data_IF_582794069693
#
_entry.id   IF_582794069693
#
_cell.length_a   1.000
_cell.length_b   1.000
_cell.length_c   1.000
_cell.angle_alpha   90.00
_cell.angle_beta   90.00
_cell.angle_gamma   90.00
#
_symmetry.space_group_name_H-M   'P 1'
#
loop_
_entity.id
_entity.type
_entity.pdbx_description
1 polymer ?
#
# COMPACT_ATOMS: atom_id res chain seq x y z
N UNK A 1 57.72 -54.37 -2.68
CA UNK A 1 57.81 -53.91 -1.57
C UNK A 1 57.02 -52.07 -1.89
N UNK A 2 56.29 -51.53 -2.36
CA UNK A 2 55.72 -50.95 -2.84
C UNK A 2 54.96 -50.04 -2.22
N UNK A 3 55.59 -48.80 -1.09
CA UNK A 3 54.68 -48.05 -0.30
C UNK A 3 53.58 -47.06 -1.04
N UNK A 4 52.10 -47.20 -1.10
CA UNK A 4 51.55 -46.09 -2.11
C UNK A 4 51.23 -44.97 -0.74
N UNK A 5 50.94 -44.18 -1.39
CA UNK A 5 51.17 -42.49 -0.27
C UNK A 5 49.78 -42.26 -0.66
N UNK A 6 48.61 -42.25 -0.59
CA UNK A 6 47.64 -41.54 -0.28
C UNK A 6 47.40 -40.55 0.52
N UNK A 7 47.56 -39.30 -0.69
CA UNK A 7 47.62 -37.97 -0.21
C UNK A 7 45.78 -38.03 0.00
N UNK A 8 45.67 -37.46 1.42
CA UNK A 8 43.58 -37.08 1.39
C UNK A 8 44.17 -35.45 1.47
N UNK A 9 42.97 -35.20 0.48
CA UNK A 9 42.63 -34.00 -0.02
C UNK A 9 41.74 -33.38 0.84
N UNK A 10 41.57 -32.56 1.83
CA UNK A 10 40.52 -32.47 2.71
C UNK A 10 40.04 -30.79 1.68
N UNK A 11 39.17 -31.43 1.27
CA UNK A 11 38.05 -29.73 0.54
C UNK A 11 37.69 -29.48 1.73
N UNK A 12 38.09 -28.70 1.99
CA UNK A 12 37.09 -27.69 2.84
C UNK A 12 35.78 -27.11 2.14
N UNK A 13 34.55 -27.21 2.63
CA UNK A 13 33.50 -26.64 2.12
C UNK A 13 33.17 -25.31 2.86
N UNK A 14 33.38 -24.40 2.05
CA UNK A 14 33.25 -22.82 2.60
C UNK A 14 31.66 -22.86 2.43
N UNK A 15 30.61 -23.16 3.45
CA UNK A 15 29.32 -22.76 3.26
C UNK A 15 29.20 -20.93 2.93
N UNK A 16 29.13 -20.90 2.23
CA UNK A 16 28.29 -19.59 1.26
C UNK A 16 27.35 -19.27 2.28
N UNK A 17 27.17 -18.68 3.45
CA UNK A 17 25.86 -18.10 4.11
C UNK A 17 25.77 -17.16 2.88
N UNK A 18 23.94 -16.73 2.03
CA UNK A 18 24.11 -16.38 1.45
C UNK A 18 22.68 -15.90 2.34
N UNK A 19 23.07 -14.28 2.62
CA UNK A 19 22.34 -13.57 3.42
C UNK A 19 21.50 -13.35 2.62
N UNK A 20 19.77 -13.90 1.86
CA UNK A 20 18.69 -13.36 1.85
C UNK A 20 18.57 -11.95 2.00
N UNK A 21 18.80 -11.00 1.13
CA UNK A 21 18.57 -9.50 1.49
C UNK A 21 17.64 -9.69 1.20
N UNK A 22 16.19 -9.71 1.58
CA UNK A 22 14.74 -9.67 1.37
C UNK A 22 14.78 -7.86 1.07
N UNK A 23 14.18 -7.85 -0.25
CA UNK A 23 14.59 -6.11 -0.23
C UNK A 23 12.91 -6.26 0.42
N UNK A 24 13.18 -5.23 1.11
CA UNK A 24 11.74 -5.05 1.69
C UNK A 24 11.37 -3.92 1.09
N UNK A 25 10.16 -4.17 0.40
CA UNK A 25 9.53 -3.33 -0.76
C UNK A 25 9.00 -2.34 0.01
N UNK A 26 9.63 -1.49 -0.13
CA UNK A 26 9.17 0.17 0.37
C UNK A 26 7.27 0.51 -0.08
N UNK A 27 6.93 -0.29 1.21
CA UNK A 27 5.50 0.23 0.95
C UNK A 27 5.04 0.71 2.20
N UNK A 28 4.22 1.26 1.73
CA UNK A 28 3.28 2.00 3.18
C UNK A 28 1.82 1.32 3.15
N UNK A 29 1.19 1.81 4.18
CA UNK A 29 -0.09 1.59 4.68
C UNK A 29 -0.66 3.22 4.06
N UNK A 30 -2.25 2.87 3.71
CA UNK A 30 -2.96 4.25 3.78
C UNK A 30 -4.15 3.88 5.00
N UNK A 31 -4.23 4.69 5.95
CA UNK A 31 -4.94 4.32 7.37
C UNK A 31 -5.90 5.37 7.17
N UNK A 32 -7.20 5.27 7.64
CA UNK A 32 -8.22 6.00 7.82
C UNK A 32 -9.07 5.90 9.31
N UNK A 33 -9.77 7.23 10.00
CA UNK A 33 -10.55 7.18 10.80
C UNK A 33 -11.73 6.19 10.67
N UNK A 34 -12.27 4.94 11.36
CA UNK A 34 -13.12 4.27 11.28
C UNK A 34 -14.74 4.89 10.96
N UNK A 35 -14.93 6.30 11.05
CA UNK A 35 -16.22 6.83 10.51
C UNK A 35 -16.21 7.34 8.65
N UNK A 36 -15.06 6.50 8.32
CA UNK A 36 -14.55 7.16 7.01
C UNK A 36 -15.40 5.74 6.04
N UNK A 37 -16.47 5.65 5.07
CA UNK A 37 -17.05 4.06 4.79
C UNK A 37 -16.44 3.56 3.87
N UNK A 38 -15.19 4.58 3.06
CA UNK A 38 -14.77 3.64 1.99
C UNK A 38 -13.37 2.70 2.64
N UNK A 39 -13.40 1.54 1.70
CA UNK A 39 -12.59 0.67 2.12
C UNK A 39 -11.63 0.74 0.95
N UNK A 40 -11.49 1.49 0.00
CA UNK A 40 -10.32 1.39 -1.26
C UNK A 40 -10.54 2.97 -1.11
N UNK A 41 -9.50 3.52 -1.98
CA UNK A 41 -9.10 4.54 -2.64
C UNK A 41 -8.36 4.68 -4.06
N UNK A 42 -8.48 5.03 -4.62
CA UNK A 42 -7.66 5.31 -6.08
C UNK A 42 -6.58 6.42 -5.89
N UNK A 43 -5.26 6.38 -6.31
CA UNK A 43 -3.97 7.06 -6.00
C UNK A 43 -4.51 7.78 -6.80
N UNK A 44 -5.52 8.40 -7.89
CA UNK A 44 -5.91 9.49 -8.33
C UNK A 44 -6.30 10.57 -7.09
N UNK A 45 -7.60 9.73 -6.38
CA UNK A 45 -8.11 10.43 -5.42
C UNK A 45 -7.62 10.96 -4.02
N UNK A 46 -6.68 9.92 -3.91
CA UNK A 46 -5.05 9.71 -2.78
C UNK A 46 -4.74 11.23 -2.98
N UNK A 47 -3.79 11.25 -4.15
CA UNK A 47 -3.46 12.86 -4.58
C UNK A 47 -3.86 13.55 -4.49
N UNK A 48 -5.07 14.07 -4.90
CA UNK A 48 -5.80 14.98 -5.47
C UNK A 48 -6.40 15.58 -3.40
N UNK A 49 -6.64 14.10 -2.41
CA UNK A 49 -6.73 14.63 -1.38
C UNK A 49 -5.51 15.47 -0.42
N UNK A 50 -4.63 14.89 -0.68
CA UNK A 50 -2.76 15.23 -0.33
C UNK A 50 -2.57 16.57 -0.80
N UNK A 51 -2.98 16.53 -2.10
CA UNK A 51 -2.89 18.08 -2.62
C UNK A 51 -4.11 18.91 -2.00
N UNK A 52 -4.36 18.63 -1.44
CA UNK A 52 -5.91 19.79 -1.10
C UNK A 52 -7.01 20.09 -2.11
N UNK A 53 -6.77 19.44 -3.43
CA UNK A 53 -7.75 19.32 -4.45
C UNK A 53 -8.90 19.19 -3.88
N UNK A 54 -9.19 18.52 -3.20
CA UNK A 54 -10.28 17.88 -3.06
C UNK A 54 -10.34 17.80 -0.94
N UNK A 55 -11.49 18.13 -0.27
CA UNK A 55 -11.28 17.88 1.00
C UNK A 55 -12.87 16.37 0.78
N UNK A 56 -13.16 15.97 -0.31
CA UNK A 56 -14.19 14.38 0.27
C UNK A 56 -13.87 13.33 -0.68
N UNK A 57 -14.23 12.39 -0.51
CA UNK A 57 -13.75 11.21 -0.90
C UNK A 57 -14.58 10.83 -2.13
N UNK A 58 -14.57 10.12 -2.99
CA UNK A 58 -16.07 10.09 -4.30
C UNK A 58 -17.48 9.52 -3.71
N UNK A 59 -16.97 8.97 -3.00
CA UNK A 59 -18.54 8.24 -1.67
C UNK A 59 -19.23 9.57 -0.94
N UNK A 60 -18.58 10.94 -1.23
CA UNK A 60 -18.87 12.38 -0.56
C UNK A 60 -18.58 12.68 1.36
N UNK A 61 -18.05 11.32 1.32
CA UNK A 61 -17.28 10.96 2.84
C UNK A 61 -16.10 12.19 2.90
N UNK A 62 -16.64 13.49 4.02
CA UNK A 62 -15.45 14.28 4.27
C UNK A 62 -13.81 14.06 4.84
N UNK A 63 -12.87 14.18 4.48
CA UNK A 63 -11.01 13.64 4.75
C UNK A 63 -10.86 14.65 5.20
N UNK A 64 -9.80 14.63 6.16
CA UNK A 64 -8.60 15.66 6.66
C UNK A 64 -7.38 14.70 6.38
N UNK A 65 -6.45 15.50 5.57
CA UNK A 65 -4.84 14.56 5.14
C UNK A 65 -4.42 15.28 6.56
N UNK A 66 -3.47 13.91 6.96
CA UNK A 66 -2.27 13.96 8.13
C UNK A 66 -1.15 13.68 7.32
N UNK A 67 0.10 14.38 7.22
CA UNK A 67 1.36 14.31 7.00
C UNK A 67 1.96 13.77 8.02
N UNK A 68 3.55 12.56 8.42
CA UNK A 68 4.54 12.53 8.56
C UNK A 68 5.41 13.57 8.34
N UNK A 69 5.76 14.37 9.19
CA UNK A 69 7.45 15.34 8.71
C UNK A 69 8.28 14.72 7.94
N UNK A 70 8.61 13.63 8.21
CA UNK A 70 10.02 13.02 7.71
C UNK A 70 10.16 11.41 8.15
N UNK A 71 10.60 10.98 7.26
CA UNK A 71 11.00 9.18 7.45
C UNK A 71 10.81 8.63 6.20
N UNK A 72 10.96 7.02 6.49
CA UNK A 72 11.11 6.00 5.36
C UNK A 72 9.40 6.06 4.77
N UNK A 73 8.33 6.06 5.70
CA UNK A 73 7.25 6.05 5.61
C UNK A 73 6.69 7.20 4.49
N UNK A 74 7.13 8.51 5.02
CA UNK A 74 7.35 9.41 4.35
C UNK A 74 7.56 9.43 2.75
N UNK A 75 9.11 9.48 2.96
CA UNK A 75 9.28 9.68 1.18
C UNK A 75 9.19 8.29 0.63
N UNK A 76 8.89 7.08 0.70
CA UNK A 76 7.98 5.86 -0.06
C UNK A 76 6.67 6.74 -0.11
N UNK A 77 6.09 7.24 0.39
CA UNK A 77 5.01 7.64 0.27
C UNK A 77 4.86 8.80 -0.30
N UNK A 78 5.63 9.94 -0.52
CA UNK A 78 5.40 10.63 -1.98
C UNK A 78 6.19 10.28 -3.12
N UNK A 79 7.14 9.26 -2.92
CA UNK A 79 7.61 8.20 -4.69
C UNK A 79 6.22 7.45 -4.80
N UNK A 80 5.91 7.00 -3.83
CA UNK A 80 4.63 5.95 -4.69
C UNK A 80 3.59 6.58 -5.03
N UNK A 81 3.25 7.53 -4.55
CA UNK A 81 1.64 8.30 -4.65
C UNK A 81 1.52 9.50 -4.93
N UNK A 82 2.28 10.20 -4.68
CA UNK A 82 2.52 11.93 -5.44
C UNK A 82 3.34 12.01 -6.52
N UNK A 83 4.37 11.41 -6.75
CA UNK A 83 5.50 11.39 -7.98
C UNK A 83 6.23 12.66 -7.18
N UNK A 84 6.56 12.96 -5.81
CA UNK A 84 7.49 14.38 -5.90
C UNK A 84 8.33 13.73 -4.94
N UNK A 85 9.44 14.69 -4.06
CA UNK A 85 9.90 14.57 -3.05
C UNK A 85 9.47 15.96 -2.21
N UNK A 86 10.31 15.42 -0.74
CA UNK A 86 9.63 16.51 0.75
C UNK A 86 9.90 17.98 -0.33
N UNK A 87 10.97 18.64 -0.81
CA UNK A 87 11.07 19.83 -1.10
C UNK A 87 10.21 20.07 -1.90
N UNK A 88 9.94 19.80 -2.91
CA UNK A 88 8.65 20.26 -4.04
C UNK A 88 7.10 20.05 -3.08
N UNK A 89 6.53 19.22 -2.90
CA UNK A 89 5.75 19.10 -1.67
C UNK A 89 5.19 20.48 -0.20
N UNK A 90 6.81 20.71 -0.28
CA UNK A 90 6.67 21.77 0.78
C UNK A 90 6.31 23.02 0.12
N UNK A 91 7.19 23.54 -0.88
CA UNK A 91 7.18 24.53 -2.04
C UNK A 91 5.74 24.40 -2.49
N UNK A 92 4.88 23.73 -2.73
CA UNK A 92 3.73 23.36 -3.20
C UNK A 92 2.57 24.08 -2.24
N UNK A 93 2.77 23.30 -1.03
CA UNK A 93 1.75 23.60 0.38
C UNK A 93 2.18 25.00 0.73
N UNK A 94 3.64 25.71 0.12
CA UNK A 94 4.14 27.38 0.71
C UNK A 94 3.25 28.13 -0.19
N UNK A 95 3.25 27.79 -1.28
CA UNK A 95 2.46 28.71 -2.29
C UNK A 95 0.66 28.78 -2.30
N UNK A 96 0.21 27.12 -1.79
CA UNK A 96 -1.31 27.41 -1.35
C UNK A 96 -1.42 27.98 -0.43
N UNK A 97 -0.37 28.22 0.67
CA UNK A 97 -0.99 29.08 1.82
C UNK A 97 -0.98 30.44 1.36
N UNK A 98 0.46 30.95 0.78
CA UNK A 98 0.20 32.30 0.04
C UNK A 98 -0.53 33.09 -0.60
N UNK A 99 -1.44 31.97 -1.61
CA UNK A 99 -2.50 32.29 -2.40
C UNK A 99 -3.69 32.55 -1.68
N UNK A 100 -3.98 31.70 -0.69
CA UNK A 100 -4.94 31.62 0.33
C UNK A 100 -5.89 30.39 -0.29
N UNK A 101 -5.41 30.06 -0.94
CA UNK A 101 -6.46 28.38 -1.76
C UNK A 101 -6.49 27.52 -0.81
N UNK A 102 -5.56 27.34 0.35
CA UNK A 102 -5.86 26.43 1.32
C UNK A 102 -4.81 26.67 2.06
N UNK A 103 -4.77 25.28 3.04
CA UNK A 103 -4.16 24.97 4.17
C UNK A 103 -3.12 24.16 4.05
N UNK A 104 -1.90 23.90 5.15
CA UNK A 104 -1.08 22.98 5.17
C UNK A 104 -1.55 21.88 5.81
N UNK A 105 -1.85 20.69 5.34
CA UNK A 105 -2.20 19.33 6.20
C UNK A 105 -1.31 19.04 7.21
N UNK A 106 -2.27 19.18 8.74
CA UNK A 106 -1.26 18.50 10.04
C UNK A 106 -0.62 17.75 9.48
N UNK A 107 0.79 18.01 10.16
CA UNK A 107 2.31 16.94 10.37
C UNK A 107 2.58 16.64 11.73
N UNK A 108 2.90 15.74 11.74
CA UNK A 108 3.28 14.59 12.86
C UNK A 108 4.63 14.21 12.40
N UNK A 109 5.38 13.93 13.91
CA UNK A 109 6.44 13.41 13.40
C UNK A 109 6.91 11.82 13.76
N UNK A 110 5.89 10.89 13.91
CA UNK A 110 6.36 9.46 13.86
C UNK A 110 4.57 8.09 13.06
N UNK A 111 5.03 7.23 12.71
CA UNK A 111 3.81 6.24 12.62
C UNK A 111 2.88 6.43 13.58
N UNK A 112 3.32 6.19 14.84
CA UNK A 112 2.73 6.32 16.36
C UNK A 112 2.06 7.85 16.38
N UNK A 113 1.96 9.01 16.04
CA UNK A 113 1.73 10.15 16.33
C UNK A 113 0.73 10.05 15.19
N UNK A 114 0.92 9.53 13.83
CA UNK A 114 -0.43 9.54 12.78
C UNK A 114 -1.82 8.64 13.07
N UNK A 115 -1.34 7.21 13.46
CA UNK A 115 -2.33 6.20 13.97
C UNK A 115 -2.67 6.68 15.32
N UNK A 116 -1.87 7.36 15.70
CA UNK A 116 -2.58 8.17 17.21
C UNK A 116 -4.11 9.50 16.78
N UNK A 117 -3.60 10.00 15.73
CA UNK A 117 -3.96 11.18 15.42
C UNK A 117 -5.51 10.95 14.68
N UNK A 118 -5.04 9.64 13.75
CA UNK A 118 -6.11 9.10 12.85
C UNK A 118 -6.85 8.23 13.64
N UNK A 119 -6.94 7.90 14.83
CA UNK A 119 -7.87 7.22 15.56
C UNK A 119 -8.93 8.53 16.17
N UNK A 120 -8.34 9.15 16.81
CA UNK A 120 -9.58 10.14 17.62
C UNK A 120 -9.66 11.41 16.59
N UNK A 121 -9.70 11.31 15.47
CA UNK A 121 -10.01 12.78 14.42
C UNK A 121 -10.62 12.42 13.57
N UNK A 122 -12.08 12.60 13.38
CA UNK A 122 -13.53 11.84 12.47
C UNK A 122 -12.63 12.62 11.17
N UNK A 123 -12.94 11.62 10.19
CA UNK A 123 -12.74 11.79 8.67
C UNK A 123 -11.07 11.70 8.52
N UNK A 124 -10.15 11.90 9.28
CA UNK A 124 -8.50 11.96 9.28
C UNK A 124 -8.15 10.37 8.40
N UNK A 125 -7.02 10.85 7.53
CA UNK A 125 -6.17 10.01 6.53
C UNK A 125 -4.90 10.88 6.30
N UNK A 126 -4.93 9.23 6.71
CA UNK A 126 -2.82 8.71 7.16
C UNK A 126 -2.31 8.07 6.19
N UNK A 127 -0.89 7.99 6.30
CA UNK A 127 0.04 6.41 6.14
C UNK A 127 1.02 6.24 6.89
N UNK A 128 1.34 4.99 7.39
CA UNK A 128 2.51 4.78 7.88
C UNK A 128 3.74 3.33 7.44
N UNK A 129 4.13 3.33 8.22
CA UNK A 129 4.96 2.00 6.84
C UNK A 129 4.36 0.46 7.19
N UNK A 130 4.52 -0.16 6.12
CA UNK A 130 3.84 -1.62 6.04
C UNK A 130 4.09 -2.42 7.43
N UNK A 131 4.70 -2.43 8.14
CA UNK A 131 4.89 -2.91 9.32
C UNK A 131 4.26 -2.36 10.50
N UNK A 132 3.64 -1.51 10.73
CA UNK A 132 3.16 -0.49 11.45
C UNK A 132 2.00 -1.53 12.16
N UNK A 133 1.95 -1.60 13.57
CA UNK A 133 1.06 -2.06 13.90
C UNK A 133 -0.47 -0.67 13.94
N UNK A 134 -1.97 -0.98 13.21
CA UNK A 134 -2.54 -0.08 13.28
C UNK A 134 -3.99 0.14 14.39
N UNK A 135 -3.89 -0.03 15.47
CA UNK A 135 -4.60 -0.19 16.16
C UNK A 135 -5.96 0.84 16.38
N UNK A 136 -7.30 0.35 16.23
CA UNK A 136 -8.65 1.70 16.51
C UNK A 136 -8.45 1.94 15.05
N UNK A 137 -7.84 2.22 13.99
CA UNK A 137 -8.01 2.52 12.46
C UNK A 137 -8.21 1.30 11.52
N UNK A 138 -8.60 1.86 10.58
CA UNK A 138 -9.01 1.05 9.12
C UNK A 138 -8.15 1.28 8.05
N UNK A 139 -7.81 0.21 7.30
CA UNK A 139 -6.57 0.32 6.12
C UNK A 139 -7.43 0.05 5.03
N UNK A 140 -7.39 1.43 4.22
CA UNK A 140 -7.73 1.35 2.36
C UNK A 140 -6.83 0.37 1.79
N UNK A 141 -7.27 -0.19 0.83
CA UNK A 141 -7.10 -0.86 -0.04
C UNK A 141 -6.87 0.22 -1.23
N UNK A 142 -5.49 0.51 -1.56
CA UNK A 142 -4.90 1.63 -2.80
C UNK A 142 -4.90 0.80 -4.10
N UNK A 143 -6.11 1.61 -5.10
CA UNK A 143 -6.25 1.01 -6.34
C UNK A 143 -5.41 1.94 -7.41
N UNK A 144 -4.62 1.85 -8.01
CA UNK A 144 -4.03 2.26 -9.43
C UNK A 144 -4.67 1.61 -10.57
N UNK A 145 -4.99 2.68 -11.75
CA UNK A 145 -5.34 2.29 -13.13
C UNK A 145 -3.96 2.70 -13.57
N UNK A 146 -3.63 1.63 -14.33
CA UNK A 146 -2.19 2.09 -14.91
C UNK A 146 -2.80 2.58 -16.83
N UNK A 147 -3.76 2.18 -17.41
CA UNK A 147 -3.78 2.73 -18.29
C UNK A 147 -4.87 3.30 -18.92
N UNK A 148 -5.93 3.77 -18.21
CA UNK A 148 -7.46 4.33 -18.60
C UNK A 148 -7.82 5.17 -17.49
N UNK A 149 -9.18 6.12 -17.87
CA UNK A 149 -9.64 6.25 -16.53
C UNK A 149 -10.58 5.73 -15.61
N UNK A 150 -10.61 5.98 -14.28
CA UNK A 150 -10.99 5.50 -12.99
C UNK A 150 -12.06 4.41 -12.99
N UNK A 151 -12.21 3.29 -13.26
CA UNK A 151 -12.69 2.20 -12.80
C UNK A 151 -13.38 1.98 -11.59
N UNK A 152 -14.57 2.36 -11.67
CA UNK A 152 -15.49 2.49 -9.90
C UNK A 152 -15.33 0.96 -9.49
N UNK A 153 -15.37 0.44 -8.65
CA UNK A 153 -14.95 -0.87 -7.94
C UNK A 153 -16.70 -1.09 -7.64
N UNK A 154 -17.41 -1.84 -7.98
CA UNK A 154 -19.00 -2.30 -7.98
C UNK A 154 -19.04 -3.24 -6.75
N UNK A 155 -18.28 -4.15 -6.60
CA UNK A 155 -18.10 -5.77 -5.78
C UNK A 155 -17.20 -5.78 -4.74
N UNK A 156 -16.62 -5.76 -3.58
CA UNK A 156 -15.27 -6.09 -2.94
C UNK A 156 -15.53 -7.11 -2.51
N UNK A 157 -14.47 -7.72 -2.48
CA UNK A 157 -14.25 -8.93 -1.65
C UNK A 157 -13.36 -8.83 -0.80
N UNK A 158 -13.39 -8.85 0.50
CA UNK A 158 -12.36 -8.99 1.30
C UNK A 158 -11.08 -10.09 1.02
N UNK A 159 -10.42 -10.21 1.12
CA UNK A 159 -9.12 -11.66 1.63
C UNK A 159 -9.31 -11.45 2.44
N UNK A 160 -9.20 -13.17 2.60
CA UNK A 160 -9.07 -14.18 3.80
C UNK A 160 -7.81 -14.39 4.08
N UNK A 161 -7.48 -13.91 5.15
CA UNK A 161 -6.44 -14.38 5.80
C UNK A 161 -5.89 -15.00 5.94
N UNK A 162 -4.88 -15.98 5.97
CA UNK A 162 -4.50 -17.44 6.03
C UNK A 162 -3.53 -17.70 7.76
N UNK A 163 -4.77 -18.79 8.17
CA UNK A 163 -4.77 -18.59 9.27
C UNK A 163 -2.96 -19.07 10.07
N UNK A 164 -2.61 -19.57 9.20
CA UNK A 164 -0.95 -19.91 9.76
C UNK A 164 -0.41 -18.90 9.74
N UNK A 165 -0.72 -17.63 8.99
CA UNK A 165 0.25 -16.71 8.92
C UNK A 165 -0.27 -15.56 10.19
N UNK A 166 -1.27 -15.62 10.13
CA UNK A 166 -2.38 -15.23 11.40
C UNK A 166 -1.73 -15.22 12.47
N UNK A 167 -1.49 -16.73 13.02
CA UNK A 167 -1.23 -17.31 14.16
C UNK A 167 0.38 -17.14 14.22
N UNK A 168 1.54 -16.54 13.48
CA UNK A 168 2.76 -16.40 13.84
C UNK A 168 3.00 -14.71 13.48
N UNK A 169 1.59 -14.04 13.84
CA UNK A 169 1.62 -12.53 13.58
C UNK A 169 2.56 -12.26 11.97
N UNK A 170 2.42 -12.50 11.11
CA UNK A 170 2.79 -12.45 9.84
C UNK A 170 1.55 -11.46 8.67
N UNK A 171 1.87 -10.01 9.06
CA UNK A 171 1.22 -9.24 8.26
C UNK A 171 2.26 -8.46 6.90
N UNK A 172 1.64 -7.82 6.62
CA UNK A 172 2.32 -7.08 5.09
C UNK A 172 1.03 -6.60 4.18
N UNK A 173 2.06 -6.17 3.06
CA UNK A 173 1.13 -5.77 1.69
C UNK A 173 1.37 -6.65 0.66
N UNK A 174 0.20 -6.88 0.36
CA UNK A 174 0.73 -7.30 -1.52
C UNK A 174 0.05 -6.44 -2.70
N UNK A 175 0.68 -6.64 -3.46
CA UNK A 175 1.04 -5.97 -4.23
C UNK A 175 0.21 -6.65 -5.63
N UNK A 176 -0.79 -6.66 -6.49
CA UNK A 176 -1.55 -7.24 -6.96
C UNK A 176 -1.92 -6.29 -8.48
N UNK A 177 -1.26 -6.90 -10.01
CA UNK A 177 -1.57 -6.51 -10.99
C UNK A 177 -2.95 -7.35 -11.78
N UNK A 178 -3.54 -6.96 -12.17
CA UNK A 178 -4.55 -7.72 -12.82
C UNK A 178 -5.73 -6.64 -14.12
N UNK A 179 -6.16 -7.41 -14.67
CA UNK A 179 -6.82 -7.20 -16.00
C UNK A 179 -8.03 -6.81 -15.55
N UNK A 180 -9.19 -5.97 -15.89
CA UNK A 180 -10.49 -5.53 -16.02
C UNK A 180 -10.86 -5.66 -17.50
N UNK A 181 -12.05 -6.70 -17.55
CA UNK A 181 -12.83 -7.16 -18.95
C UNK A 181 -13.28 -5.58 -18.99
N UNK A 182 -14.33 -5.35 -20.39
CA UNK A 182 -15.24 -4.40 -21.14
C UNK A 182 -16.71 -4.65 -19.96
N UNK A 183 -16.94 -6.17 -19.48
CA UNK A 183 -17.88 -6.19 -18.81
C UNK A 183 -17.57 -6.49 -17.41
N UNK A 184 -16.13 -5.54 -16.81
CA UNK A 184 -16.01 -5.47 -15.74
C UNK A 184 -15.58 -6.68 -15.01
N UNK A 185 -15.39 -7.75 -15.35
CA UNK A 185 -14.82 -8.88 -14.57
C UNK A 185 -13.30 -8.69 -14.35
N UNK A 186 -12.63 -9.27 -13.26
CA UNK A 186 -11.52 -9.42 -13.49
C UNK A 186 -10.71 -10.79 -13.66
N UNK A 187 -9.86 -10.69 -14.83
CA UNK A 187 -8.70 -11.74 -15.51
C UNK A 187 -7.42 -11.37 -15.11
N UNK A 188 -6.59 -12.44 -15.21
CA UNK A 188 -4.93 -12.32 -15.37
C UNK A 188 -4.41 -11.74 -13.94
N UNK A 189 -5.17 -11.80 -13.05
CA UNK A 189 -4.09 -11.43 -11.80
C UNK A 189 -3.13 -12.16 -11.28
N UNK A 190 -2.26 -11.49 -10.84
CA UNK A 190 -0.65 -11.86 -10.87
C UNK A 190 -0.33 -11.06 -9.78
N UNK A 191 0.34 -11.81 -8.80
CA UNK A 191 1.55 -10.89 -7.40
C UNK A 191 2.49 -10.16 -7.94
N UNK A 192 2.79 -8.68 -7.87
CA UNK A 192 3.79 -8.12 -8.28
C UNK A 192 4.91 -7.79 -7.14
N UNK A 193 4.48 -8.16 -5.84
CA UNK A 193 4.90 -8.02 -4.66
C UNK A 193 4.44 -8.22 -3.29
N UNK A 194 5.12 -8.75 -2.12
CA UNK A 194 4.09 -9.19 -1.05
C UNK A 194 4.75 -10.78 -0.31
N UNK A 195 4.30 -11.41 0.34
CA UNK A 195 4.55 -12.54 0.83
C UNK A 195 3.93 -13.21 0.01
N UNK A 196 4.42 -14.86 -0.93
CA UNK A 196 3.64 -15.35 -1.53
C UNK A 196 1.67 -15.72 -1.02
N UNK A 197 1.98 -16.58 0.12
CA UNK A 197 0.86 -17.09 0.76
C UNK A 197 -0.21 -15.80 0.74
N UNK A 198 -0.11 -14.82 1.21
CA UNK A 198 -0.52 -13.59 1.37
C UNK A 198 -1.07 -13.16 -0.04
N UNK A 199 -0.17 -13.59 -1.29
CA UNK A 199 -0.52 -13.44 -2.11
C UNK A 199 -1.48 -14.41 -3.17
N UNK A 200 -1.67 -15.10 -2.89
CA UNK A 200 -2.64 -16.33 -2.92
C UNK A 200 -4.29 -15.90 -2.73
N UNK A 201 -4.20 -15.75 -0.86
CA UNK A 201 -5.35 -15.19 -0.52
C UNK A 201 -6.02 -13.75 -1.22
N UNK A 202 -5.02 -12.96 -1.18
CA UNK A 202 -4.83 -11.43 -2.20
C UNK A 202 -5.72 -11.65 -3.55
N UNK A 203 -5.14 -12.72 -4.96
CA UNK A 203 -5.36 -13.21 -5.76
C UNK A 203 -6.91 -13.45 -5.73
N UNK A 204 -7.09 -14.88 -4.93
CA UNK A 204 -8.40 -15.36 -4.35
C UNK A 204 -9.82 -14.02 -4.20
N UNK A 205 -9.37 -13.44 -4.08
CA UNK A 205 -10.09 -11.77 -3.69
C UNK A 205 -10.41 -11.53 -4.63
N UNK A 206 -9.68 -10.92 -5.63
CA UNK A 206 -9.40 -9.84 -6.69
C UNK A 206 -9.82 -10.89 -7.25
N UNK A 207 -9.93 -11.59 -7.90
CA UNK A 207 -10.67 -12.42 -8.80
C UNK A 207 -12.03 -12.13 -8.96
N UNK A 208 -12.90 -12.24 -8.22
CA UNK A 208 -13.92 -12.04 -7.30
C UNK A 208 -14.39 -10.56 -7.34
N UNK A 209 -13.82 -9.17 -7.30
CA UNK A 209 -14.28 -8.34 -7.67
C UNK A 209 -14.81 -7.73 -9.30
N UNK A 210 -16.18 -6.70 -8.80
CA UNK A 210 -16.19 -6.69 -10.53
C UNK A 210 -16.12 -5.10 -10.16
N UNK A 211 -16.20 -4.58 -11.37
CA UNK A 211 -16.23 -3.39 -11.82
C UNK A 211 -17.23 -2.41 -12.47
N UNK A 212 -17.51 -1.46 -12.68
CA UNK A 212 -18.03 -0.57 -14.00
C UNK A 212 -17.49 -1.42 -15.10
N UNK A 213 -18.43 -1.46 -15.95
CA UNK A 213 -18.42 -1.70 -17.57
C UNK A 213 -17.64 -0.61 -17.89
N UNK A 214 -17.18 -0.53 -19.25
CA UNK A 214 -15.97 -0.21 -19.85
C UNK A 214 -16.20 -0.21 -21.36
N UNK A 215 -15.28 0.70 -22.07
CA UNK A 215 -15.37 0.64 -23.79
C UNK A 215 -14.32 -1.02 -23.56
N UNK A 216 -13.15 -0.59 -22.82
CA UNK A 216 -12.14 -1.46 -23.00
C UNK A 216 -11.58 -2.33 -21.99
N UNK A 217 -10.70 -3.13 -22.01
CA UNK A 217 -10.17 -3.31 -20.73
C UNK A 217 -9.32 -2.47 -20.21
N UNK A 218 -8.95 -2.32 -19.15
CA UNK A 218 -7.84 -2.17 -18.05
C UNK A 218 -7.20 -2.98 -17.60
N UNK A 219 -5.80 -2.17 -17.63
CA UNK A 219 -5.08 -2.78 -16.46
C UNK A 219 -4.87 -2.08 -15.09
N UNK A 220 -5.07 -2.83 -13.67
CA UNK A 220 -4.67 -1.82 -12.75
C UNK A 220 -3.75 -2.87 -11.59
N UNK A 221 -3.08 -1.87 -10.37
CA UNK A 221 -2.78 -2.26 -9.67
C UNK A 221 -3.72 -2.10 -8.39
N UNK A 222 -3.24 -3.31 -7.44
CA UNK A 222 -3.84 -2.71 -6.15
C UNK A 222 -2.91 -3.29 -4.76
N UNK A 223 -3.04 -2.48 -3.66
CA UNK A 223 -2.24 -2.69 -3.02
C UNK A 223 -2.77 -3.26 -1.44
N UNK A 224 -2.96 -4.22 -1.19
CA UNK A 224 -3.54 -4.90 0.06
C UNK A 224 -3.04 -5.75 1.16
N UNK A 225 -3.52 -4.65 2.38
CA UNK A 225 -3.10 -4.99 3.67
C UNK A 225 -3.06 -6.27 4.04
N UNK A 226 -2.85 -6.61 4.76
CA UNK A 226 -3.04 -7.90 5.55
C UNK A 226 -2.08 -7.37 6.89
N UNK A 227 -3.18 -7.08 8.03
CA UNK A 227 -3.03 -6.75 9.56
C UNK A 227 -2.95 -8.47 10.11
N UNK A 228 -2.40 -8.55 10.97
CA UNK A 228 -1.94 -9.57 11.96
C UNK A 228 -2.57 -8.93 13.16
N UNK A 229 -4.20 -9.20 13.48
CA UNK A 229 -4.71 -9.02 14.80
C UNK A 229 -5.12 -10.20 15.78
#
# INVERSE_FOLDING_TARGET
MTRLNIKIVTAAAAVALLASLTARADSVKIITNNSVQANQISVRELKSVYLREKNSLNDGTHVEPVLERSGAAHETFLKLYLKQNSDDLQRYYQSLVFSGRGSMPKAVSSDADVIAYVARTRGAIGYVSAEANTPGVKTLAVIDTLNSPERQLVTYVTPVYPDVLRQQGMGGIVRIRFTVAPRGDVHNAEVIGGNPILGEAAIAAVQRWKFIAASLSTVMEVSIPFDAR
#
